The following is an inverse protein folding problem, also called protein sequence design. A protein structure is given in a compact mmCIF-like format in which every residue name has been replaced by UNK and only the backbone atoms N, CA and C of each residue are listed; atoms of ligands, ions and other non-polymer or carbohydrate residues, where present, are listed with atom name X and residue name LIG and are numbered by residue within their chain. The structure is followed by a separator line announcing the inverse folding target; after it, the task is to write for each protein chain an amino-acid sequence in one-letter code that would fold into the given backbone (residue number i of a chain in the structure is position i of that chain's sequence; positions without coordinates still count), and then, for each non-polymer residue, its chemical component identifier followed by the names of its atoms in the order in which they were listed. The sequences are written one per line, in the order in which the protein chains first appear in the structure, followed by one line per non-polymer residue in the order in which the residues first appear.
data_IF_143220527025
#
_entry.id   IF_143220527025
#
_cell.length_a   1.000
_cell.length_b   1.000
_cell.length_c   1.000
_cell.angle_alpha   90.00
_cell.angle_beta   90.00
_cell.angle_gamma   90.00
#
_symmetry.space_group_name_H-M   'P 1'
#
loop_
_entity.id
_entity.type
_entity.pdbx_description
1 polymer ?
#
# COMPACT_ATOMS: atom_id res chain seq x y z
N UNK A 1 8.18 3.17 34.64
CA UNK A 1 7.20 2.52 34.99
C UNK A 1 8.04 1.13 33.55
N UNK A 2 7.36 0.01 34.19
CA UNK A 2 7.72 -1.39 33.01
C UNK A 2 7.38 -1.13 31.77
N UNK A 3 7.69 -1.71 30.54
CA UNK A 3 7.42 -1.60 29.47
C UNK A 3 5.98 -1.68 29.47
N UNK A 4 4.63 -1.48 28.69
CA UNK A 4 3.27 -2.11 28.63
C UNK A 4 3.62 -3.79 27.85
N UNK A 5 3.11 -4.57 27.99
CA UNK A 5 2.94 -5.87 27.77
C UNK A 5 3.10 -6.06 26.53
N UNK A 6 4.00 -6.74 25.47
CA UNK A 6 3.97 -6.69 24.32
C UNK A 6 2.88 -7.22 23.56
N UNK A 7 1.85 -6.53 23.27
CA UNK A 7 0.46 -6.36 22.90
C UNK A 7 0.09 -6.31 21.05
N UNK A 8 0.02 -7.31 20.65
CA UNK A 8 -0.03 -7.79 19.10
C UNK A 8 -0.99 -7.05 18.39
N UNK A 9 -2.48 -6.73 19.93
CA UNK A 9 -3.77 -6.09 18.89
C UNK A 9 -3.32 -4.49 18.02
N UNK A 10 -2.66 -4.06 18.63
CA UNK A 10 -2.53 -2.96 17.57
C UNK A 10 -1.72 -3.04 16.57
N UNK A 11 -0.57 -4.26 16.08
CA UNK A 11 -0.10 -4.40 14.89
C UNK A 11 -1.11 -4.76 14.34
N UNK A 12 -2.26 -6.05 14.68
CA UNK A 12 -3.05 -6.71 14.02
C UNK A 12 -3.75 -5.61 13.16
N UNK A 13 -4.47 -4.36 13.65
CA UNK A 13 -5.45 -3.58 13.08
C UNK A 13 -4.64 -2.23 12.13
N UNK A 14 -2.83 -2.19 12.40
CA UNK A 14 -2.53 -1.26 11.67
C UNK A 14 -1.89 -2.70 10.21
N UNK A 15 -1.95 -4.02 10.27
CA UNK A 15 -1.73 -4.79 9.32
C UNK A 15 -3.12 -5.15 8.45
N UNK A 16 -4.45 -4.99 9.14
CA UNK A 16 -5.70 -5.14 7.99
C UNK A 16 -5.63 -3.88 7.17
N UNK A 17 -5.61 -2.78 7.86
CA UNK A 17 -5.53 -1.39 7.08
C UNK A 17 -4.38 -1.46 5.90
N UNK A 18 -3.17 -2.09 6.10
CA UNK A 18 -2.43 -2.38 5.00
C UNK A 18 -3.33 -2.89 4.00
N UNK A 19 -3.58 -4.15 4.51
CA UNK A 19 -4.39 -4.96 3.40
C UNK A 19 -5.64 -4.31 2.18
N UNK A 20 -6.31 -3.65 3.29
CA UNK A 20 -7.04 -2.50 2.95
C UNK A 20 -6.81 -1.45 1.89
N UNK A 21 -5.17 -1.43 2.01
CA UNK A 21 -4.76 -0.18 0.93
C UNK A 21 -4.36 -0.39 0.02
N UNK A 22 -3.71 -2.22 0.13
CA UNK A 22 -3.43 -3.26 -0.84
C UNK A 22 -4.69 -3.39 -1.71
N UNK A 23 -5.66 -4.24 -1.49
CA UNK A 23 -6.59 -4.18 -1.75
C UNK A 23 -7.43 -3.04 -2.71
N UNK A 24 -7.44 -1.87 -2.38
CA UNK A 24 -8.06 -0.76 -2.93
C UNK A 24 -7.19 -0.57 -4.16
N UNK A 25 -5.47 -0.08 -3.96
CA UNK A 25 -4.79 -0.46 -5.21
C UNK A 25 -4.62 -1.14 -5.83
N UNK A 26 -5.27 -2.69 -5.73
CA UNK A 26 -4.92 -3.91 -6.65
C UNK A 26 -6.23 -3.79 -7.74
N UNK A 27 -7.93 -3.15 -7.25
CA UNK A 27 -9.02 -2.61 -7.99
C UNK A 27 -8.95 -1.61 -8.74
N UNK A 28 -8.39 -0.61 -8.44
CA UNK A 28 -7.93 0.50 -9.18
C UNK A 28 -6.81 -0.13 -10.21
N UNK A 29 -5.72 -0.72 -10.20
CA UNK A 29 -5.13 -1.12 -11.12
C UNK A 29 -5.85 -2.13 -12.18
N UNK A 30 -6.73 -2.86 -11.36
CA UNK A 30 -7.43 -3.97 -12.52
C UNK A 30 -8.75 -3.23 -12.95
N UNK A 31 -9.14 -1.98 -12.01
CA UNK A 31 -10.15 -1.19 -13.04
C UNK A 31 -9.78 -0.43 -14.30
N UNK A 32 -8.44 0.24 -13.73
CA UNK A 32 -8.12 0.99 -14.84
C UNK A 32 -7.52 -0.50 -16.14
N UNK A 33 -6.70 -1.08 -15.63
CA UNK A 33 -6.16 -2.00 -17.12
C UNK A 33 -7.99 -2.24 -17.96
N UNK A 34 -8.77 -2.89 -17.40
CA UNK A 34 -9.69 -3.14 -18.23
C UNK A 34 -10.57 -1.75 -18.67
N UNK A 35 -10.68 -0.48 -18.20
CA UNK A 35 -11.15 0.54 -19.00
C UNK A 35 -10.01 0.81 -20.04
N UNK A 36 -8.63 0.51 -20.23
CA UNK A 36 -7.49 1.19 -21.09
C UNK A 36 -7.55 0.18 -22.02
N UNK A 37 -8.01 -1.63 -22.04
CA UNK A 37 -7.91 -2.06 -23.02
C UNK A 37 -9.47 -2.27 -23.83
N UNK A 38 -10.63 -1.33 -23.29
CA UNK A 38 -11.66 -1.66 -23.80
C UNK A 38 -12.40 -0.57 -23.99
N UNK A 39 -11.97 0.57 -23.45
CA UNK A 39 -12.91 2.56 -23.60
C UNK A 39 -11.69 3.36 -23.76
N UNK A 40 -10.41 3.08 -23.68
CA UNK A 40 -9.67 4.04 -23.97
C UNK A 40 -9.17 4.50 -25.16
N UNK A 41 -8.87 5.17 -26.10
CA UNK A 41 -8.38 5.37 -27.71
C UNK A 41 -6.68 5.70 -27.54
N UNK A 42 -6.40 5.60 -28.60
CA UNK A 42 -5.00 5.95 -28.77
C UNK A 42 -4.19 7.53 -28.84
N UNK A 43 -3.64 7.65 -28.32
CA UNK A 43 -3.39 9.17 -28.61
C UNK A 43 -2.86 9.48 -29.80
N UNK A 44 -3.54 10.49 -30.72
CA UNK A 44 -3.09 10.37 -32.26
C UNK A 44 -1.52 10.71 -32.75
N UNK A 45 -0.67 10.78 -31.96
CA UNK A 45 0.14 11.34 -31.76
C UNK A 45 0.95 9.80 -32.17
N UNK A 46 0.78 9.08 -31.16
CA UNK A 46 1.42 7.54 -30.98
C UNK A 46 1.40 6.30 -32.16
N UNK A 47 0.78 6.57 -33.18
CA UNK A 47 0.98 5.71 -34.25
C UNK A 47 0.80 4.39 -34.04
N UNK A 48 -0.33 3.80 -32.39
CA UNK A 48 -0.86 3.07 -32.44
C UNK A 48 -1.80 2.05 -32.82
N UNK A 49 -2.54 0.84 -33.12
CA UNK A 49 -3.91 0.84 -33.15
C UNK A 49 -4.71 0.69 -31.83
N UNK A 50 -4.07 0.14 -30.77
CA UNK A 50 -4.63 0.27 -29.44
C UNK A 50 -3.78 0.97 -28.69
N UNK A 51 -4.73 1.63 -27.65
CA UNK A 51 -3.81 2.26 -26.19
C UNK A 51 -3.15 1.02 -25.65
N UNK A 52 -3.22 0.01 -25.51
CA UNK A 52 -2.87 -0.91 -24.71
C UNK A 52 -1.40 -1.81 -25.52
N UNK A 53 -0.82 -1.23 -26.79
CA UNK A 53 0.27 -1.31 -27.59
C UNK A 53 1.25 0.72 -27.43
N UNK A 54 0.88 1.04 -26.84
CA UNK A 54 1.84 2.74 -26.64
C UNK A 54 2.67 2.24 -25.75
N UNK A 55 3.94 2.29 -25.71
CA UNK A 55 5.26 2.42 -24.76
C UNK A 55 5.01 2.79 -23.57
N UNK A 56 4.09 4.43 -23.47
CA UNK A 56 4.17 5.01 -22.40
C UNK A 56 3.17 4.44 -21.38
N UNK A 57 2.00 4.13 -22.18
CA UNK A 57 1.12 3.26 -21.16
C UNK A 57 1.48 2.01 -20.56
N UNK A 58 2.58 0.93 -21.45
CA UNK A 58 3.05 0.21 -21.21
C UNK A 58 4.14 0.13 -19.85
N UNK A 59 4.66 1.42 -19.73
CA UNK A 59 5.57 1.63 -19.12
C UNK A 59 4.62 1.95 -17.61
N UNK A 60 4.09 2.77 -17.75
CA UNK A 60 3.50 3.09 -16.98
C UNK A 60 2.26 2.25 -15.98
N UNK A 61 2.41 0.65 -16.61
CA UNK A 61 1.49 -0.14 -16.00
C UNK A 61 2.76 -1.31 -15.56
N UNK A 62 3.84 -0.95 -16.08
CA UNK A 62 4.94 -2.05 -15.27
C UNK A 62 5.37 -0.93 -14.12
N UNK A 63 5.21 0.14 -13.96
CA UNK A 63 5.57 1.06 -12.63
C UNK A 63 4.39 0.31 -11.51
N UNK A 64 3.00 0.43 -11.99
CA UNK A 64 2.14 0.29 -10.95
C UNK A 64 2.57 -1.20 -10.36
N UNK A 65 3.11 -2.28 -11.43
CA UNK A 65 3.59 -3.56 -11.68
C UNK A 65 4.18 -3.65 -10.25
N UNK A 66 5.07 -3.44 -10.16
CA UNK A 66 6.99 -3.09 -9.69
C UNK A 66 6.47 -2.72 -8.00
N UNK A 67 5.42 -1.62 -8.27
CA UNK A 67 4.96 -0.95 -6.70
C UNK A 67 4.03 -2.31 -5.99
N UNK A 68 3.12 -2.88 -6.71
CA UNK A 68 2.24 -3.52 -6.14
C UNK A 68 3.09 -4.83 -5.73
N UNK A 69 3.89 -5.16 -6.97
CA UNK A 69 4.70 -6.55 -6.11
C UNK A 69 5.37 -6.37 -4.67
N UNK A 70 6.07 -5.35 -4.84
CA UNK A 70 6.34 -5.04 -3.76
C UNK A 70 5.69 -4.73 -2.28
N UNK A 71 4.60 -4.11 -2.33
CA UNK A 71 3.85 -4.00 -1.18
C UNK A 71 2.95 -5.47 -0.96
N UNK A 72 2.76 -6.11 -2.23
CA UNK A 72 2.65 -7.62 -1.60
C UNK A 72 3.61 -7.92 -0.90
N UNK A 73 4.63 -8.61 -1.17
CA UNK A 73 5.81 -9.31 -0.62
C UNK A 73 5.93 -8.71 0.67
N UNK A 74 5.66 -7.46 0.80
CA UNK A 74 5.99 -6.36 2.30
C UNK A 74 4.98 -6.99 3.28
N UNK A 75 4.07 -7.06 2.86
CA UNK A 75 2.21 -7.70 3.37
C UNK A 75 2.91 -8.64 3.93
N UNK A 76 2.61 -9.81 2.95
CA UNK A 76 3.16 -11.14 3.35
C UNK A 76 4.42 -11.21 4.44
N UNK A 77 5.22 -10.68 4.57
CA UNK A 77 6.37 -10.75 5.64
C UNK A 77 5.60 -10.52 6.53
N UNK A 78 5.47 -9.18 6.59
CA UNK A 78 4.11 -8.69 7.67
C UNK A 78 3.40 -9.62 8.91
N UNK A 79 2.69 -10.32 7.66
CA UNK A 79 1.98 -11.13 8.28
C UNK A 79 2.54 -12.06 8.92
N UNK A 80 3.17 -12.80 7.91
CA UNK A 80 4.07 -14.01 8.55
C UNK A 80 4.78 -13.59 9.60
N UNK A 81 5.31 -12.87 10.04
CA UNK A 81 5.75 -12.19 11.54
C UNK A 81 4.73 -12.04 12.29
N UNK A 82 4.22 -11.29 12.09
CA UNK A 82 2.59 -11.53 12.88
C UNK A 82 2.23 -12.88 13.48
N UNK A 83 2.03 -14.08 12.55
CA UNK A 83 1.61 -15.25 12.92
C UNK A 83 2.36 -15.90 13.75
N UNK A 84 4.48 -15.58 13.32
CA UNK A 84 5.18 -16.24 14.37
C UNK A 84 4.98 -15.89 15.71
N UNK A 85 4.95 -14.17 15.77
CA UNK A 85 4.58 -13.48 16.72
C UNK A 85 3.77 -14.02 17.69
N UNK A 86 2.45 -14.28 17.25
CA UNK A 86 1.08 -14.80 17.86
C UNK A 86 1.00 -16.11 18.12
N UNK A 87 2.20 -17.12 17.68
CA UNK A 87 2.51 -18.70 18.43
C UNK A 87 3.77 -18.68 19.72
N UNK A 88 3.91 -17.05 19.74
CA UNK A 88 4.78 -17.18 21.36
C UNK A 88 4.21 -16.55 22.46
N UNK A 89 2.46 -16.75 22.21
CA UNK A 89 2.19 -16.44 23.04
C UNK A 89 2.87 -15.34 24.47
N UNK A 90 2.76 -15.96 25.66
CA UNK A 90 3.30 -15.38 26.86
C UNK A 90 5.20 -15.16 26.91
N UNK A 91 4.99 -15.56 25.69
CA UNK A 91 7.09 -16.33 25.67
C UNK A 91 7.70 -14.90 24.57
N UNK A 92 6.36 -13.93 23.79
CA UNK A 92 6.81 -13.33 23.19
C UNK A 92 7.72 -11.70 23.73
N UNK A 93 8.97 -11.47 23.28
CA UNK A 93 9.54 -10.41 23.72
C UNK A 93 9.60 -9.37 23.43
N UNK A 94 10.13 -8.21 23.76
CA UNK A 94 9.98 -6.91 23.66
C UNK A 94 10.59 -6.67 21.94
N UNK A 95 11.78 -7.30 22.13
CA UNK A 95 12.45 -7.08 21.07
C UNK A 95 11.85 -8.04 19.63
N UNK A 96 11.09 -9.00 19.72
CA UNK A 96 10.16 -9.89 18.96
C UNK A 96 9.04 -8.74 18.26
N UNK A 97 8.59 -8.63 19.54
CA UNK A 97 7.16 -7.20 19.09
C UNK A 97 7.73 -6.01 18.28
N UNK A 98 8.83 -5.71 18.61
CA UNK A 98 9.62 -4.50 18.23
C UNK A 98 9.90 -4.83 16.47
N UNK A 99 9.87 -6.07 15.58
CA UNK A 99 10.45 -6.88 14.71
C UNK A 99 9.17 -6.43 13.86
N UNK A 100 8.17 -7.17 14.32
CA UNK A 100 6.68 -7.11 14.11
C UNK A 100 6.25 -5.65 13.32
N UNK A 101 6.28 -4.70 14.24
CA UNK A 101 5.79 -3.51 14.55
C UNK A 101 6.83 -2.59 13.04
N UNK A 102 8.12 -2.73 13.33
CA UNK A 102 8.81 -2.17 11.83
C UNK A 102 8.04 -3.11 11.10
N UNK A 103 8.12 -4.29 10.59
CA UNK A 103 7.55 -4.90 9.35
C UNK A 103 6.24 -4.31 8.71
N UNK A 104 5.45 -4.54 10.05
CA UNK A 104 3.99 -3.64 9.68
C UNK A 104 3.88 -2.59 9.11
N UNK A 105 4.86 -1.20 9.67
CA UNK A 105 4.91 0.09 9.39
C UNK A 105 5.63 -0.16 8.16
N UNK A 106 6.41 -0.91 7.76
CA UNK A 106 7.11 -0.55 6.62
C UNK A 106 6.30 -0.82 5.17
N UNK A 107 5.43 -2.35 5.18
CA UNK A 107 4.16 -2.76 4.51
C UNK A 107 3.52 -2.01 4.56
N UNK A 108 2.98 -0.94 5.34
CA UNK A 108 1.47 -0.59 5.29
C UNK A 108 2.04 0.85 4.96
N UNK A 109 3.72 2.01 4.80
CA UNK A 109 3.96 2.58 4.31
C UNK A 109 4.08 2.52 2.90
N UNK A 110 4.85 1.31 2.39
CA UNK A 110 4.90 0.82 1.02
C UNK A 110 3.25 0.76 0.18
N UNK A 111 2.08 0.22 1.17
CA UNK A 111 1.08 -0.03 0.13
C UNK A 111 0.55 1.30 0.23
N UNK A 112 0.48 2.37 1.35
CA UNK A 112 -0.25 3.40 1.23
C UNK A 112 0.32 4.53 -0.09
N UNK A 113 1.75 4.66 -0.24
CA UNK A 113 2.11 5.32 -0.97
C UNK A 113 2.09 4.68 -2.62
N UNK A 114 2.54 3.32 -2.91
CA UNK A 114 2.02 2.64 -3.98
C UNK A 114 0.79 3.22 -4.41
N UNK A 115 -0.56 2.81 -3.95
CA UNK A 115 -2.05 2.66 -3.88
C UNK A 115 -2.11 4.41 -4.14
N UNK A 116 -1.71 4.97 -3.25
CA UNK A 116 -2.11 6.66 -3.92
C UNK A 116 -1.87 7.27 -5.15
N UNK A 117 -0.42 6.79 -5.54
CA UNK A 117 0.14 7.09 -6.47
C UNK A 117 -0.79 6.31 -7.76
N UNK A 118 -0.59 4.98 -7.43
CA UNK A 118 -1.41 4.12 -8.92
C UNK A 118 -3.09 4.67 -9.14
N UNK A 119 -3.85 5.17 -7.43
CA UNK A 119 -5.16 5.43 -8.15
C UNK A 119 -5.30 6.88 -8.32
N UNK A 120 -4.01 7.78 -8.28
CA UNK A 120 -4.15 9.13 -9.16
C UNK A 120 -3.80 8.95 -10.51
N UNK A 121 -2.71 7.85 -10.86
CA UNK A 121 -2.30 7.82 -12.89
C UNK A 121 -3.06 6.96 -13.04
N UNK A 122 -3.70 5.95 -12.14
CA UNK A 122 -5.12 5.31 -13.19
C UNK A 122 -5.24 6.21 -13.90
N UNK A 123 -5.64 7.15 -14.22
CA UNK A 123 -6.08 8.26 -14.65
C UNK A 123 -5.39 8.82 -16.32
N UNK A 124 -4.02 8.53 -16.32
CA UNK A 124 -3.10 8.42 -17.30
C UNK A 124 -3.15 7.51 -17.98
N UNK A 125 -3.46 6.42 -18.03
CA UNK A 125 -3.73 5.03 -18.49
C UNK A 125 -4.93 4.87 -19.20
N UNK A 126 -5.79 5.37 -18.40
CA UNK A 126 -7.27 5.48 -18.89
C UNK A 126 -7.64 6.21 -19.80
N UNK A 127 -7.19 7.61 -19.76
CA UNK A 127 -7.63 8.90 -20.31
C UNK A 127 -9.07 9.78 -19.85
N UNK A 128 -9.17 10.98 -20.43
CA UNK A 128 -10.24 12.06 -20.12
C UNK A 128 -11.55 10.99 -19.98
N UNK A 129 -11.39 10.66 -20.77
CA UNK A 129 -13.21 10.06 -20.18
C UNK A 129 -13.52 9.07 -19.23
N UNK A 130 -12.47 8.49 -19.02
CA UNK A 130 -12.39 7.63 -17.79
C UNK A 130 -12.38 8.82 -16.29
N UNK A 131 -13.08 10.24 -16.30
CA UNK A 131 -13.55 11.12 -15.27
C UNK A 131 -14.77 11.06 -15.33
N UNK A 132 -15.77 10.52 -16.31
CA UNK A 132 -17.19 10.70 -16.27
C UNK A 132 -17.90 10.57 -14.95
N UNK A 133 -18.35 10.64 -14.29
CA UNK A 133 -18.81 10.63 -12.68
C UNK A 133 -19.89 9.25 -12.80
N UNK A 134 -20.46 9.10 -14.09
CA UNK A 134 -20.77 7.53 -13.49
C UNK A 134 -20.18 6.36 -13.44
N UNK A 135 -18.81 6.29 -13.50
CA UNK A 135 -17.02 5.38 -13.50
C UNK A 135 -17.39 5.26 -12.23
N UNK A 136 -16.94 6.40 -11.86
CA UNK A 136 -16.71 6.78 -9.94
C UNK A 136 -15.17 5.68 -9.93
N UNK A 137 -14.37 5.98 -11.33
CA UNK A 137 -13.28 5.67 -11.03
C UNK A 137 -12.41 6.05 -9.65
N UNK A 138 -12.59 7.62 -9.38
CA UNK A 138 -11.99 8.55 -8.45
C UNK A 138 -12.76 7.88 -7.03
N UNK A 139 -13.33 6.82 -6.90
CA UNK A 139 -13.45 5.99 -5.48
C UNK A 139 -12.47 5.33 -5.31
N UNK A 140 -11.37 4.95 -5.40
CA UNK A 140 -10.02 3.95 -5.24
C UNK A 140 -9.62 5.56 -4.22
N UNK A 141 -9.54 6.23 -5.06
CA UNK A 141 -8.41 7.55 -4.57
C UNK A 141 -8.95 8.30 -3.32
N UNK A 142 -9.97 8.38 -3.45
CA UNK A 142 -11.09 8.50 -2.11
C UNK A 142 -10.75 7.98 -0.72
N UNK A 143 -11.35 6.73 -1.42
CA UNK A 143 -11.11 5.65 -0.06
C UNK A 143 -10.13 5.43 0.83
N UNK A 144 -8.64 5.55 -0.18
CA UNK A 144 -7.31 5.11 0.08
C UNK A 144 -7.24 6.28 0.76
N UNK A 145 -7.19 7.69 -0.06
CA UNK A 145 -6.80 9.26 0.74
C UNK A 145 -7.63 8.77 1.84
N UNK A 146 -9.14 8.87 2.36
CA UNK A 146 -9.54 8.90 3.65
C UNK A 146 -8.96 8.03 4.89
N UNK A 147 -8.80 6.50 4.40
CA UNK A 147 -8.03 5.76 5.25
C UNK A 147 -6.68 6.11 5.59
N UNK A 148 -5.65 6.08 4.55
CA UNK A 148 -4.32 6.73 5.41
C UNK A 148 -4.51 8.20 5.60
N UNK A 149 -5.00 8.51 5.97
CA UNK A 149 -5.23 9.75 7.14
C UNK A 149 -5.39 9.01 8.39
N UNK A 150 -5.78 7.89 8.84
CA UNK A 150 -5.72 8.04 9.90
C UNK A 150 -4.84 7.68 10.93
N UNK A 151 -3.56 7.19 10.45
CA UNK A 151 -2.29 7.52 11.32
C UNK A 151 -1.48 8.61 10.50
N UNK A 152 -0.88 9.10 10.74
CA UNK A 152 0.52 10.25 9.70
C UNK A 152 1.60 9.05 9.50
N UNK A 153 1.43 8.94 8.04
CA UNK A 153 2.39 8.30 7.79
C UNK A 153 3.94 9.25 8.19
N UNK A 154 4.01 10.19 7.95
CA UNK A 154 5.15 10.42 8.77
C UNK A 154 6.23 9.98 9.98
N UNK A 155 4.90 9.88 10.46
CA UNK A 155 5.64 9.40 11.86
C UNK A 155 5.93 7.60 12.26
N UNK A 156 5.15 7.24 10.93
CA UNK A 156 5.50 5.67 10.73
C UNK A 156 6.69 5.63 9.75
N UNK A 157 6.96 6.70 9.18
CA UNK A 157 8.90 6.84 8.18
C UNK A 157 9.70 7.18 9.06
N UNK A 158 9.44 8.04 10.07
CA UNK A 158 10.42 8.38 11.76
C UNK A 158 10.28 6.95 11.94
N UNK A 159 9.57 6.19 12.56
CA UNK A 159 9.88 4.99 13.38
C UNK A 159 10.71 3.91 12.79
N UNK A 160 10.52 3.46 11.63
CA UNK A 160 11.41 3.08 10.31
C UNK A 160 12.90 3.76 10.78
N UNK A 161 12.97 4.97 10.09
CA UNK A 161 14.36 5.85 10.16
C UNK A 161 14.82 5.57 11.59
N UNK A 162 14.36 5.56 12.61
CA UNK A 162 15.35 5.50 13.70
C UNK A 162 15.36 3.94 13.93
N UNK A 163 14.84 2.72 13.54
CA UNK A 163 15.14 1.17 13.25
C UNK A 163 16.35 1.28 12.51
N UNK A 164 16.08 2.18 10.91
CA UNK A 164 17.49 2.08 10.45
C UNK A 164 18.96 2.34 10.60
N UNK A 165 18.55 3.45 11.45
CA UNK A 165 19.65 4.63 11.99
C UNK A 165 20.34 3.95 13.08
N UNK A 166 19.46 4.05 14.21
CA UNK A 166 20.51 3.63 15.73
C UNK A 166 19.49 2.61 15.78
N UNK A 167 18.76 0.98 15.15
CA UNK A 167 18.41 -0.05 15.46
C UNK A 167 17.57 0.17 16.87
N UNK A 168 16.61 1.40 16.72
CA UNK A 168 15.67 1.42 18.26
C UNK A 168 14.41 0.83 17.19
N UNK A 169 13.53 0.37 17.88
CA UNK A 169 12.80 -0.34 17.55
C UNK A 169 11.49 0.26 18.01
N UNK A 170 10.08 0.77 16.92
CA UNK A 170 9.11 1.27 17.61
C UNK A 170 8.53 0.90 18.55
N UNK A 171 8.46 2.15 19.64
CA UNK A 171 7.60 1.97 20.81
C UNK A 171 6.37 1.94 21.10
N UNK A 172 5.78 0.76 21.37
CA UNK A 172 4.39 0.52 21.91
C UNK A 172 3.50 1.42 22.05
N UNK A 173 2.12 1.76 21.29
CA UNK A 173 1.54 2.14 21.93
C UNK A 173 0.01 1.82 21.04
N UNK A 174 -0.86 2.45 20.94
CA UNK A 174 -2.37 2.55 20.10
C UNK A 174 -1.91 2.54 18.83
N UNK A 175 -0.98 2.80 18.17
CA UNK A 175 -0.65 3.44 16.59
C UNK A 175 0.60 2.80 16.35
N UNK A 176 1.46 2.04 17.25
CA UNK A 176 2.90 1.49 17.35
C UNK A 176 2.88 0.29 17.80
#
# INVERSE_FOLDING_TARGET
RPPPSPCLRPLVAQLVLTNVYLGIAEAAFNDARHYTLHEARPWPGAQVASTGDDPYILGQYGEFWIGLEAARVLADRAADRLDDAWARDAALTHAERGQVALATATAKVSAARTGLDLCTRMFDVAGARATHGALRLDRHWRNLRTHTLHDPLAYKIREIGEWALKQTCPTPGFYS
#
